data_IF_850150374669
#
_entry.id   IF_850150374669
#
_cell.length_a   1.000
_cell.length_b   1.000
_cell.length_c   1.000
_cell.angle_alpha   90.00
_cell.angle_beta   90.00
_cell.angle_gamma   90.00
#
_symmetry.space_group_name_H-M   'P 1'
#
loop_
_entity.id
_entity.type
_entity.pdbx_description
1 polymer ?
#
# COMPACT_ATOMS: atom_id res chain seq x y z
N UNK A 1 14.82 5.35 26.62
CA UNK A 1 13.91 4.95 25.75
C UNK A 1 14.18 3.64 24.97
N UNK A 2 12.87 2.92 24.60
CA UNK A 2 12.78 1.92 24.16
C UNK A 2 13.26 1.81 22.52
N UNK A 3 14.27 1.15 22.02
CA UNK A 3 14.66 0.90 20.44
C UNK A 3 13.37 1.05 19.56
N UNK A 4 13.52 2.01 18.55
CA UNK A 4 12.31 1.60 17.67
C UNK A 4 12.72 1.00 16.48
N UNK A 5 11.77 -0.30 16.28
CA UNK A 5 12.17 -1.10 15.27
C UNK A 5 11.00 -1.49 14.65
N UNK A 6 11.81 -2.04 13.28
CA UNK A 6 10.68 -2.57 12.47
C UNK A 6 10.30 -3.75 12.95
N UNK A 7 8.24 -3.89 12.77
CA UNK A 7 7.74 -4.85 13.62
C UNK A 7 6.97 -5.37 12.51
N UNK A 8 6.86 -5.29 11.39
CA UNK A 8 6.03 -5.83 10.48
C UNK A 8 6.71 -5.07 9.05
N UNK A 9 6.66 -6.38 8.16
CA UNK A 9 6.86 -6.35 6.25
C UNK A 9 5.05 -6.58 6.17
N UNK A 10 5.24 -5.58 4.91
CA UNK A 10 3.76 -6.41 4.41
C UNK A 10 3.77 -5.97 2.41
N UNK A 11 3.46 -6.71 1.43
CA UNK A 11 3.19 -6.57 0.31
C UNK A 11 1.89 -6.92 -0.43
N UNK A 12 0.85 -6.09 -1.26
CA UNK A 12 0.04 -6.18 -1.52
C UNK A 12 0.21 -6.81 -2.94
N UNK A 13 0.38 -7.46 -3.73
CA UNK A 13 0.55 -8.19 -5.01
C UNK A 13 -0.34 -7.13 -5.95
N UNK A 14 -1.57 -7.94 -5.60
CA UNK A 14 -2.37 -7.13 -6.50
C UNK A 14 -3.30 -5.57 -5.45
N UNK A 15 -2.90 -4.73 -6.59
CA UNK A 15 -3.90 -3.94 -5.87
C UNK A 15 -5.00 -3.60 -5.56
N UNK A 16 -5.61 -3.46 -4.29
CA UNK A 16 -6.81 -3.78 -3.41
C UNK A 16 -7.09 -5.62 -3.19
N UNK A 17 -6.20 -6.08 -3.28
CA UNK A 17 -6.44 -7.69 -2.78
C UNK A 17 -5.76 -7.65 -1.36
N UNK A 18 -6.00 -8.71 -0.86
CA UNK A 18 -5.40 -9.23 0.47
C UNK A 18 -3.83 -8.74 0.52
N UNK A 19 -2.94 -8.40 1.55
CA UNK A 19 -1.88 -8.45 1.84
C UNK A 19 -0.91 -9.63 2.33
N UNK A 20 0.10 -9.81 1.92
CA UNK A 20 1.13 -10.45 2.80
C UNK A 20 1.96 -10.17 3.48
N UNK A 21 1.87 -10.69 4.75
CA UNK A 21 3.53 -10.65 5.90
C UNK A 21 4.56 -11.33 5.52
N UNK A 22 5.78 -10.26 5.74
CA UNK A 22 6.98 -10.95 5.12
C UNK A 22 7.83 -10.86 6.50
N UNK A 23 8.91 -11.47 6.40
CA UNK A 23 9.87 -11.85 7.49
C UNK A 23 10.83 -10.79 6.87
N UNK A 24 11.35 -11.05 5.30
CA UNK A 24 12.46 -10.12 5.02
C UNK A 24 11.53 -9.46 3.30
N UNK A 25 12.32 -8.50 2.77
CA UNK A 25 11.69 -7.96 1.99
C UNK A 25 12.89 -7.20 1.29
N UNK A 26 13.21 -6.74 -0.39
CA UNK A 26 13.81 -6.65 -1.33
C UNK A 26 13.21 -4.76 -1.68
N UNK A 27 13.87 -4.22 -1.14
CA UNK A 27 13.44 -2.58 -1.86
C UNK A 27 13.81 -2.77 -2.85
N UNK A 28 12.87 -2.08 -3.89
CA UNK A 28 13.33 -1.52 -5.34
C UNK A 28 12.44 -0.29 -5.24
N UNK A 29 13.07 0.76 -6.71
CA UNK A 29 12.84 2.11 -7.28
C UNK A 29 11.09 2.34 -6.52
N UNK A 30 10.01 1.31 -7.12
CA UNK A 30 8.81 1.43 -6.66
C UNK A 30 8.05 0.48 -6.12
N UNK A 31 8.79 0.61 -4.73
CA UNK A 31 8.52 0.21 -3.18
C UNK A 31 9.39 -1.44 -3.36
N UNK A 32 8.47 -2.17 -2.68
CA UNK A 32 8.64 -3.74 -2.14
C UNK A 32 8.99 -4.31 -3.46
N UNK A 33 9.39 -5.36 -3.86
CA UNK A 33 9.68 -6.38 -4.92
C UNK A 33 8.36 -7.37 -4.46
N UNK A 34 7.42 -7.22 -5.91
CA UNK A 34 5.79 -7.39 -6.17
C UNK A 34 4.70 -6.83 -5.37
N UNK A 35 4.98 -5.72 -5.10
CA UNK A 35 4.35 -4.78 -4.33
C UNK A 35 3.28 -4.22 -5.24
N UNK A 36 1.93 -4.03 -5.54
CA UNK A 36 1.17 -3.67 -6.21
C UNK A 36 1.38 -3.86 -7.82
N UNK A 37 2.68 -4.78 -8.51
CA UNK A 37 2.78 -5.29 -9.43
C UNK A 37 1.65 -5.63 -10.52
N UNK A 38 0.60 -6.06 -9.70
CA UNK A 38 -1.20 -6.51 -10.69
C UNK A 38 -1.89 -5.28 -10.12
N UNK A 39 -2.82 -5.50 -11.18
CA UNK A 39 -4.00 -4.57 -10.80
C UNK A 39 -5.10 -4.65 -11.95
N UNK A 40 -6.41 -5.31 -11.39
CA UNK A 40 -7.52 -5.01 -11.89
C UNK A 40 -8.00 -3.68 -13.05
N UNK A 41 -8.43 -4.05 -13.95
CA UNK A 41 -9.21 -2.84 -14.55
C UNK A 41 -10.24 -3.25 -15.48
N UNK A 42 -11.33 -2.34 -15.52
CA UNK A 42 -12.75 -2.07 -16.33
C UNK A 42 -12.23 -2.18 -17.73
N UNK A 43 -12.83 -2.65 -18.62
CA UNK A 43 -13.49 -2.15 -19.93
C UNK A 43 -12.21 -1.70 -20.51
N UNK A 44 -12.63 0.00 -19.80
CA UNK A 44 -11.91 0.93 -20.50
C UNK A 44 -10.61 1.50 -20.11
N UNK A 45 -9.89 0.36 -19.28
CA UNK A 45 -8.61 0.16 -18.81
C UNK A 45 -8.45 1.52 -17.50
N UNK A 46 -9.55 1.36 -16.72
CA UNK A 46 -9.64 2.06 -15.74
C UNK A 46 -9.29 1.13 -14.09
N UNK A 47 -8.55 1.62 -13.53
CA UNK A 47 -8.54 0.45 -12.29
C UNK A 47 -9.95 0.52 -11.18
N UNK A 48 -9.63 -0.98 -10.97
CA UNK A 48 -10.86 -1.41 -9.73
C UNK A 48 -10.34 -1.51 -8.42
N UNK A 49 -10.75 -0.53 -7.42
CA UNK A 49 -10.96 -1.09 -6.09
C UNK A 49 -11.54 -1.16 -5.01
N UNK A 50 -11.35 -1.51 -3.81
CA UNK A 50 -12.34 -1.53 -2.79
C UNK A 50 -13.37 -0.67 -2.55
N UNK A 51 -13.23 0.16 -3.03
CA UNK A 51 -14.38 1.47 -2.84
C UNK A 51 -15.20 0.88 -3.80
N UNK A 52 -15.33 0.75 -4.54
CA UNK A 52 -16.76 0.25 -5.50
C UNK A 52 -16.50 -0.93 -5.48
N UNK A 53 -15.49 -1.95 -5.41
CA UNK A 53 -15.92 -3.41 -5.00
C UNK A 53 -14.97 -3.67 -4.10
N UNK A 54 -15.96 -4.02 -2.72
CA UNK A 54 -15.59 -4.11 -1.32
C UNK A 54 -15.00 -5.56 -1.17
N UNK A 55 -15.05 -6.49 -1.91
CA UNK A 55 -15.02 -7.92 -2.26
C UNK A 55 -13.34 -8.26 -3.00
N UNK A 56 -12.68 -7.14 -3.31
CA UNK A 56 -11.52 -7.57 -4.01
C UNK A 56 -10.91 -7.74 -2.34
N UNK A 57 -10.81 -7.31 -1.02
CA UNK A 57 -10.42 -7.20 0.00
C UNK A 57 -10.01 -9.07 0.37
N UNK A 58 -11.05 -10.17 0.12
CA UNK A 58 -11.26 -11.47 0.12
C UNK A 58 -10.27 -12.15 -0.68
N UNK A 59 -9.75 -11.30 -1.73
CA UNK A 59 -8.89 -12.22 -3.03
C UNK A 59 -7.55 -12.62 -1.84
N UNK A 60 -7.31 -13.46 -1.58
CA UNK A 60 -5.89 -13.95 -0.74
C UNK A 60 -4.73 -14.22 -1.75
N UNK A 61 -3.84 -13.52 -1.48
CA UNK A 61 -2.26 -14.12 -2.42
C UNK A 61 -1.34 -14.41 -1.41
N UNK A 62 -0.89 -15.59 -2.20
CA UNK A 62 0.69 -15.52 -1.49
C UNK A 62 1.47 -16.29 -3.04
N UNK A 63 2.91 -16.07 -2.31
CA UNK A 63 3.68 -16.25 -3.29
C UNK A 63 4.79 -17.52 -2.92
N UNK A 64 4.74 -18.62 -4.10
CA UNK A 64 5.47 -19.69 -4.34
C UNK A 64 6.53 -20.05 -5.23
N UNK A 65 7.83 -19.78 -5.00
CA UNK A 65 8.57 -19.58 -6.01
C UNK A 65 8.04 -18.45 -7.04
N UNK A 66 8.22 -18.86 -8.25
CA UNK A 66 7.95 -18.06 -9.29
C UNK A 66 6.63 -17.86 -9.91
N UNK A 67 5.72 -18.00 -8.74
CA UNK A 67 4.20 -17.76 -9.19
C UNK A 67 3.63 -17.07 -7.55
N UNK A 68 2.83 -16.42 -7.94
CA UNK A 68 1.48 -15.72 -7.15
C UNK A 68 0.34 -16.63 -7.38
N UNK A 69 -0.20 -17.41 -6.19
CA UNK A 69 -1.28 -18.09 -6.12
C UNK A 69 -2.27 -17.29 -5.58
N UNK A 70 -3.80 -17.19 -6.21
CA UNK A 70 -4.67 -16.26 -5.79
C UNK A 70 -6.07 -17.43 -5.75
N UNK A 71 -6.44 -16.60 -4.18
CA UNK A 71 -7.57 -17.86 -3.93
C UNK A 71 -8.74 -16.92 -3.85
N UNK A 72 -10.06 -17.55 -3.87
CA UNK A 72 -10.99 -15.79 -3.30
C UNK A 72 -12.22 -16.91 -2.85
N UNK A 73 -13.18 -17.31 -1.90
CA UNK A 73 -13.97 -18.13 -1.41
C UNK A 73 -14.70 -18.26 -2.68
N UNK A 74 -15.17 -20.02 -2.18
CA UNK A 74 -15.84 -20.52 -3.32
C UNK A 74 -15.14 -20.57 -5.07
N UNK A 75 -13.97 -19.85 -5.10
CA UNK A 75 -13.54 -19.79 -6.57
C UNK A 75 -12.29 -20.49 -6.76
N UNK A 76 -12.03 -21.71 -6.13
CA UNK A 76 -10.84 -22.61 -6.31
C UNK A 76 -9.48 -21.43 -6.36
N UNK A 77 -8.17 -22.23 -6.66
CA UNK A 77 -7.16 -21.72 -6.99
C UNK A 77 -6.45 -21.27 -8.19
N UNK A 78 -6.12 -19.93 -8.68
CA UNK A 78 -5.54 -19.77 -9.46
C UNK A 78 -4.02 -19.28 -9.01
N UNK A 79 -3.63 -19.66 -10.54
CA UNK A 79 -1.54 -19.50 -10.58
C UNK A 79 -1.15 -18.30 -11.88
N UNK A 80 -0.46 -17.77 -11.05
CA UNK A 80 0.15 -16.78 -12.28
C UNK A 80 1.42 -16.36 -12.16
N UNK A 81 2.53 -16.44 -12.88
CA UNK A 81 3.64 -16.04 -13.14
C UNK A 81 4.16 -14.97 -12.34
N UNK A 82 5.24 -14.66 -11.92
CA UNK A 82 5.47 -13.47 -10.70
C UNK A 82 6.56 -12.77 -11.77
N UNK A 83 6.76 -13.06 -13.04
CA UNK A 83 7.40 -12.11 -14.23
C UNK A 83 6.80 -12.84 -15.51
N UNK A 84 6.28 -11.18 -15.80
CA UNK A 84 5.91 -11.12 -17.22
C UNK A 84 6.37 -10.94 -18.17
N UNK A 85 6.84 -11.18 -19.46
CA UNK A 85 7.50 -10.28 -20.32
C UNK A 85 7.09 -10.46 -21.59
N UNK A 86 6.20 -9.51 -22.37
CA UNK A 86 5.24 -9.39 -23.27
C UNK A 86 5.40 -8.40 -24.52
N UNK A 87 5.56 -8.26 -25.45
CA UNK A 87 5.75 -7.12 -26.54
C UNK A 87 4.18 -6.31 -26.16
N UNK A 88 3.16 -7.44 -26.38
CA UNK A 88 2.06 -6.83 -26.03
C UNK A 88 1.47 -5.90 -24.93
N UNK A 89 1.41 -4.88 -24.69
CA UNK A 89 0.59 -3.94 -23.53
C UNK A 89 -0.49 -3.29 -24.12
N UNK A 90 -1.16 -2.92 -23.33
CA UNK A 90 -2.28 -1.42 -22.88
C UNK A 90 -2.10 -0.74 -22.51
N UNK A 91 -2.90 0.63 -22.47
CA UNK A 91 -2.66 1.62 -21.67
C UNK A 91 -3.67 1.65 -20.75
N UNK A 92 -3.14 1.79 -19.42
CA UNK A 92 -4.06 1.60 -17.92
C UNK A 92 -4.29 2.95 -17.06
N UNK A 93 -5.39 3.06 -16.46
CA UNK A 93 -5.71 4.15 -15.53
C UNK A 93 -5.58 3.92 -14.95
N UNK A 94 -4.42 4.61 -13.17
CA UNK A 94 -4.75 4.58 -11.96
C UNK A 94 -4.67 6.25 -11.48
N UNK A 95 -5.81 6.62 -10.88
CA UNK A 95 -6.46 8.00 -10.96
C UNK A 95 -5.71 8.63 -12.16
N UNK A 96 -5.41 9.98 -12.19
CA UNK A 96 -5.02 10.84 -13.04
C UNK A 96 -3.83 10.35 -14.16
N UNK A 97 -2.92 9.19 -13.51
CA UNK A 97 -1.48 8.68 -14.43
C UNK A 97 -2.09 7.74 -15.75
N UNK A 98 -1.17 7.49 -17.11
CA UNK A 98 -1.71 6.43 -17.53
C UNK A 98 -0.03 5.69 -17.77
N UNK A 99 -0.29 4.87 -17.57
CA UNK A 99 0.53 3.66 -17.99
C UNK A 99 0.73 2.31 -18.33
N UNK A 100 1.63 2.11 -19.20
CA UNK A 100 1.60 0.71 -19.65
C UNK A 100 1.47 -0.42 -18.96
N UNK A 101 1.23 -1.50 -19.41
CA UNK A 101 0.50 -2.84 -18.57
C UNK A 101 0.82 -4.16 -19.68
N UNK A 102 1.15 -4.91 -19.01
CA UNK A 102 0.99 -6.20 -19.86
C UNK A 102 -0.61 -7.00 -19.40
N UNK A 103 -1.51 -7.01 -20.47
CA UNK A 103 -2.82 -8.01 -20.20
C UNK A 103 -2.71 -9.13 -19.88
N UNK A 104 -2.98 -10.32 -19.09
CA UNK A 104 -2.70 -11.38 -18.39
C UNK A 104 -4.15 -12.14 -19.35
N UNK A 105 -3.98 -13.64 -19.31
CA UNK A 105 -4.65 -14.38 -20.02
C UNK A 105 -6.48 -13.96 -20.24
N UNK A 106 -6.91 -14.52 -20.93
CA UNK A 106 -8.45 -14.72 -20.81
C UNK A 106 -9.19 -15.36 -19.94
N UNK A 107 -8.59 -16.87 -19.46
CA UNK A 107 -8.77 -17.79 -18.34
C UNK A 107 -8.28 -16.75 -16.42
N UNK A 108 -7.32 -16.17 -16.89
CA UNK A 108 -7.25 -15.60 -15.68
C UNK A 108 -8.01 -13.92 -15.59
N UNK A 109 -8.65 -13.59 -16.28
CA UNK A 109 -9.79 -12.43 -16.83
C UNK A 109 -10.90 -13.08 -16.54
N UNK A 110 -11.39 -13.91 -16.38
CA UNK A 110 -12.84 -15.17 -16.09
C UNK A 110 -12.54 -15.16 -14.76
N UNK A 111 -11.55 -15.80 -14.15
CA UNK A 111 -11.69 -16.21 -13.25
C UNK A 111 -12.17 -14.58 -12.14
N UNK A 112 -11.56 -13.48 -12.63
CA UNK A 112 -12.03 -12.54 -11.43
C UNK A 112 -13.22 -11.95 -11.90
N UNK A 113 -13.73 -12.14 -12.96
CA UNK A 113 -14.80 -11.60 -13.39
C UNK A 113 -16.15 -12.38 -12.91
N UNK A 114 -15.72 -13.62 -13.06
CA UNK A 114 -16.97 -14.63 -12.20
C UNK A 114 -16.99 -14.57 -10.82
N UNK A 115 -15.62 -13.89 -9.92
CA UNK A 115 -15.77 -13.71 -8.79
C UNK A 115 -16.15 -12.52 -8.71
N UNK A 116 -16.04 -10.93 -9.26
CA UNK A 116 -16.59 -10.07 -8.65
C UNK A 116 -17.60 -10.05 -9.91
N UNK A 117 -18.89 -10.47 -10.21
CA UNK A 117 -19.73 -10.47 -11.28
C UNK A 117 -19.89 -9.57 -12.10
N UNK A 118 -18.43 -8.99 -12.87
CA UNK A 118 -18.62 -7.64 -13.51
C UNK A 118 -17.08 -8.19 -14.48
N UNK A 119 -17.13 -7.69 -15.61
CA UNK A 119 -16.37 -7.90 -16.73
C UNK A 119 -14.70 -7.23 -16.36
N UNK A 120 -14.07 -7.69 -16.11
CA UNK A 120 -12.19 -7.24 -15.53
C UNK A 120 -11.55 -7.72 -15.78
N UNK A 121 -10.37 -7.10 -16.04
CA UNK A 121 -9.18 -7.43 -16.70
C UNK A 121 -8.05 -7.58 -15.73
N UNK A 122 -6.95 -8.64 -15.70
CA UNK A 122 -5.49 -8.29 -14.59
C UNK A 122 -4.89 -7.68 -15.77
N UNK A 123 -3.72 -7.04 -14.50
CA UNK A 123 -2.66 -6.38 -15.78
C UNK A 123 -1.67 -6.21 -14.91
N UNK A 124 -0.73 -6.48 -15.30
CA UNK A 124 0.56 -6.58 -14.68
C UNK A 124 1.91 -5.43 -14.97
N UNK A 125 2.08 -4.89 -14.33
CA UNK A 125 3.03 -3.65 -14.48
C UNK A 125 4.93 -3.97 -14.97
N UNK A 126 4.78 -4.31 -16.21
CA UNK A 126 6.50 -4.79 -16.55
C UNK A 126 7.83 -3.65 -16.01
N UNK A 127 8.55 -3.79 -15.86
CA UNK A 127 9.74 -2.99 -15.52
C UNK A 127 10.34 -2.02 -16.53
N UNK A 128 9.73 -2.00 -17.65
CA UNK A 128 10.00 -0.73 -18.73
C UNK A 128 8.78 0.20 -18.47
N UNK A 129 7.88 0.13 -17.48
CA UNK A 129 6.40 0.98 -17.32
C UNK A 129 6.98 1.73 -16.67
N UNK A 130 7.02 3.12 -16.65
CA UNK A 130 7.40 4.70 -16.58
C UNK A 130 6.12 5.37 -15.54
N UNK A 131 5.79 5.20 -14.18
CA UNK A 131 5.12 6.06 -13.78
C UNK A 131 5.48 6.52 -12.35
N UNK A 132 5.66 8.04 -12.79
CA UNK A 132 6.66 8.86 -11.49
C UNK A 132 5.92 8.81 -10.31
N UNK A 133 6.40 9.18 -9.26
CA UNK A 133 5.90 10.09 -7.79
C UNK A 133 5.82 11.06 -8.57
N UNK A 134 4.71 11.75 -7.86
CA UNK A 134 4.88 13.34 -8.34
C UNK A 134 6.03 13.95 -7.49
N UNK A 135 6.28 14.75 -8.65
CA UNK A 135 7.75 15.70 -8.62
C UNK A 135 7.54 16.62 -7.45
N UNK A 136 6.90 16.96 -6.72
CA UNK A 136 6.75 18.17 -5.86
C UNK A 136 6.97 17.29 -4.14
N UNK A 137 6.92 15.53 -4.26
CA UNK A 137 7.58 14.99 -3.60
C UNK A 137 8.54 14.12 -3.75
N UNK A 138 9.11 13.85 -5.45
CA UNK A 138 10.50 12.88 -5.41
C UNK A 138 11.49 13.81 -5.43
N UNK A 139 12.43 13.16 -5.04
CA UNK A 139 13.92 13.99 -4.65
C UNK A 139 14.48 13.56 -5.60
N UNK A 140 14.38 12.24 -7.01
CA UNK A 140 15.23 12.42 -8.07
C UNK A 140 14.06 12.05 -8.60
N UNK A 141 14.29 9.94 -9.38
CA UNK A 141 13.40 9.68 -10.17
C UNK A 141 12.62 8.50 -9.77
N UNK A 142 12.21 8.71 -8.95
CA UNK A 142 11.60 7.72 -8.15
C UNK A 142 10.21 7.26 -8.62
N UNK A 143 9.93 6.16 -8.85
CA UNK A 143 8.80 5.52 -9.56
C UNK A 143 7.98 5.09 -8.74
N UNK A 144 6.67 4.77 -8.80
CA UNK A 144 5.45 4.42 -8.26
C UNK A 144 5.20 2.78 -8.71
N UNK A 145 4.56 1.81 -8.32
CA UNK A 145 3.60 0.38 -8.68
C UNK A 145 2.34 0.84 -8.58
N UNK A 146 1.54 -0.33 -9.05
CA UNK A 146 0.47 0.29 -9.26
C UNK A 146 -0.41 1.02 -7.43
N UNK A 147 0.52 1.37 -6.76
CA UNK A 147 -0.24 1.94 -5.62
C UNK A 147 -0.15 3.18 -5.99
N UNK A 148 -1.20 4.07 -4.46
CA UNK A 148 -1.92 5.00 -4.99
C UNK A 148 -1.23 6.19 -5.56
N UNK A 149 0.28 6.70 -4.59
CA UNK A 149 0.63 7.21 -5.19
C UNK A 149 2.41 7.59 -4.56
N UNK A 150 2.61 6.76 -3.66
CA UNK A 150 4.21 6.81 -2.83
C UNK A 150 4.42 4.72 -3.07
N UNK A 151 5.52 4.72 -3.05
CA UNK A 151 6.53 3.35 -3.31
C UNK A 151 6.03 2.67 -1.59
N UNK A 152 6.23 3.62 -0.58
CA UNK A 152 5.71 2.93 0.58
C UNK A 152 5.18 3.62 2.03
N UNK A 153 4.31 2.76 2.47
CA UNK A 153 3.23 3.72 3.39
C UNK A 153 3.81 2.96 4.83
N UNK A 154 4.02 3.78 5.62
CA UNK A 154 4.42 3.59 7.29
C UNK A 154 3.60 3.98 8.38
N UNK A 155 3.53 2.94 8.99
CA UNK A 155 2.26 2.88 10.64
C UNK A 155 3.00 2.95 11.66
N UNK A 156 2.82 3.14 12.80
CA UNK A 156 3.30 2.51 14.25
C UNK A 156 2.55 1.82 14.92
N UNK A 157 2.72 0.64 15.70
CA UNK A 157 2.15 -0.02 16.51
C UNK A 157 1.02 0.66 17.50
N UNK A 158 1.49 1.89 18.36
CA UNK A 158 1.26 2.70 19.32
C UNK A 158 0.14 3.67 18.56
N UNK A 159 0.46 4.03 17.08
CA UNK A 159 -0.54 4.87 16.43
C UNK A 159 -1.97 4.13 16.72
N UNK A 160 -2.07 2.79 16.21
CA UNK A 160 -3.25 1.71 15.90
C UNK A 160 -3.78 1.68 17.39
N UNK A 161 -2.75 1.34 18.69
CA UNK A 161 -2.97 1.46 19.86
C UNK A 161 -3.90 2.22 20.32
N UNK A 162 -3.53 3.80 20.22
CA UNK A 162 -4.49 5.44 20.80
C UNK A 162 -5.45 4.76 19.84
N UNK A 163 -6.12 4.56 18.42
CA UNK A 163 -7.07 4.84 17.97
C UNK A 163 -8.15 3.65 18.38
N UNK A 164 -7.41 2.06 18.58
CA UNK A 164 -8.48 1.03 19.38
C UNK A 164 -9.13 1.53 20.60
N UNK A 165 -8.45 2.28 21.26
CA UNK A 165 -8.38 2.78 22.63
C UNK A 165 -9.87 3.89 22.66
N UNK A 166 -9.79 3.97 21.31
CA UNK A 166 -11.03 5.15 21.26
C UNK A 166 -12.22 4.52 20.58
N UNK A 167 -12.15 3.30 20.21
CA UNK A 167 -13.00 2.19 18.93
C UNK A 167 -13.89 1.60 19.93
N UNK A 168 -15.13 1.43 19.89
CA UNK A 168 -15.87 -0.01 20.41
C UNK A 168 -15.43 -1.14 20.27
N UNK A 169 -15.19 -1.57 18.79
CA UNK A 169 -14.18 -2.57 18.32
C UNK A 169 -12.80 -2.36 17.89
N UNK A 170 -11.81 -2.90 18.13
CA UNK A 170 -10.41 -2.64 17.80
C UNK A 170 -10.68 -3.17 16.20
N UNK A 171 -9.63 -2.36 15.44
CA UNK A 171 -9.59 -2.75 14.50
C UNK A 171 -7.90 -3.69 14.08
N UNK A 172 -7.99 -4.33 12.74
CA UNK A 172 -6.97 -4.41 12.97
C UNK A 172 -5.88 -3.49 12.06
N UNK A 173 -4.41 -4.11 12.27
CA UNK A 173 -3.51 -2.70 11.35
C UNK A 173 -3.89 -3.04 9.82
N UNK A 174 -4.08 -4.13 9.11
CA UNK A 174 -4.52 -4.09 8.01
C UNK A 174 -5.46 -3.67 7.21
N UNK A 175 -6.46 -2.60 8.15
CA UNK A 175 -7.24 -1.73 7.72
C UNK A 175 -6.55 -0.79 7.06
N UNK A 176 -5.58 -0.44 7.26
CA UNK A 176 -4.98 0.49 6.64
C UNK A 176 -4.04 0.69 5.86
N UNK A 177 -3.38 -0.89 5.73
CA UNK A 177 -2.66 -1.54 4.21
C UNK A 177 -1.47 -1.30 4.51
N UNK A 178 -0.52 -0.87 5.24
CA UNK A 178 1.02 -0.63 5.66
C UNK A 178 2.32 -1.40 4.96
N UNK A 179 3.01 -0.79 4.08
CA UNK A 179 4.13 -1.68 3.91
C UNK A 179 5.04 -1.89 5.02
N UNK A 180 5.00 -0.97 5.55
CA UNK A 180 6.37 -0.89 7.36
C UNK A 180 5.61 -0.56 8.35
N UNK A 181 5.75 -1.28 9.32
CA UNK A 181 5.15 -1.30 10.80
C UNK A 181 6.22 -0.64 11.59
N UNK A 182 6.50 0.11 12.24
CA UNK A 182 6.85 0.24 13.29
C UNK A 182 6.30 0.34 15.35
N UNK A 183 7.27 -0.49 15.92
CA UNK A 183 7.04 -0.58 17.71
C UNK A 183 8.38 0.30 18.25
N UNK A 184 7.86 0.82 19.48
CA UNK A 184 8.92 1.38 20.38
C UNK A 184 9.01 2.74 20.42
N UNK A 185 7.96 3.59 19.32
CA UNK A 185 7.46 4.67 19.60
C UNK A 185 6.34 5.38 20.31
N UNK A 186 6.06 6.71 20.39
CA UNK A 186 5.01 6.86 20.96
C UNK A 186 4.20 7.28 19.82
N UNK A 187 2.68 6.91 20.13
CA UNK A 187 1.44 7.35 19.39
C UNK A 187 1.69 8.30 18.08
N UNK A 188 1.59 8.02 17.16
CA UNK A 188 2.01 9.37 16.02
C UNK A 188 3.30 10.22 15.65
N UNK A 189 4.13 9.36 16.55
CA UNK A 189 5.80 10.23 16.27
C UNK A 189 5.90 10.40 14.97
N UNK A 190 5.30 9.38 14.25
CA UNK A 190 5.95 9.05 12.74
C UNK A 190 5.42 10.50 11.97
N UNK A 191 4.73 11.50 12.51
CA UNK A 191 4.34 12.71 12.25
C UNK A 191 5.36 13.83 12.03
N UNK A 192 6.05 13.62 12.89
CA UNK A 192 7.56 14.37 13.44
C UNK A 192 8.82 14.06 12.14
N UNK A 193 8.29 13.01 11.85
CA UNK A 193 9.84 12.36 11.44
C UNK A 193 9.74 12.95 9.77
N UNK A 194 11.03 12.97 9.52
CA UNK A 194 11.57 13.99 8.00
C UNK A 194 12.71 12.94 7.68
N UNK A 195 13.84 12.26 7.85
CA UNK A 195 14.31 10.77 7.71
C UNK A 195 14.07 10.20 8.26
N UNK A 196 14.18 8.80 7.91
CA UNK A 196 14.47 7.64 8.70
C UNK A 196 15.46 6.84 8.18
N UNK A 197 16.12 6.19 9.12
CA UNK A 197 17.38 4.87 8.48
C UNK A 197 16.25 3.52 9.43
N UNK A 198 15.96 2.51 8.19
CA UNK A 198 15.58 1.02 8.63
C UNK A 198 16.57 0.27 8.18
N UNK A 199 17.32 -0.34 8.86
CA UNK A 199 18.50 -1.47 8.86
C UNK A 199 19.66 -0.41 8.07
N UNK A 200 19.70 -0.64 6.89
CA UNK A 200 20.74 0.09 6.14
C UNK A 200 20.28 1.09 5.35
N UNK A 201 18.96 1.35 5.27
CA UNK A 201 18.45 1.84 4.18
C UNK A 201 17.96 3.21 4.48
N UNK A 202 17.85 4.23 4.11
CA UNK A 202 17.66 5.67 4.40
C UNK A 202 15.99 5.90 3.40
N UNK A 203 15.29 6.44 4.28
CA UNK A 203 13.65 6.74 3.68
C UNK A 203 13.40 8.09 3.66
N UNK A 204 12.78 9.08 2.97
CA UNK A 204 12.29 10.04 2.95
C UNK A 204 10.49 10.06 3.46
N UNK A 205 10.41 10.95 4.63
CA UNK A 205 9.15 10.55 4.97
C UNK A 205 8.55 11.59 4.34
N UNK A 206 7.40 11.96 3.11
CA UNK A 206 7.49 12.98 2.18
C UNK A 206 6.30 13.53 2.45
N UNK A 207 4.81 12.85 2.95
CA UNK A 207 3.85 13.20 3.02
C UNK A 207 2.47 12.17 4.11
N UNK A 208 1.77 12.95 4.75
CA UNK A 208 0.88 12.22 5.56
C UNK A 208 0.27 11.37 4.61
N UNK A 209 -0.19 10.26 5.32
CA UNK A 209 -1.38 9.36 4.64
C UNK A 209 -3.26 10.23 4.62
N UNK A 210 -3.54 10.55 3.91
CA UNK A 210 -4.67 10.80 4.27
C UNK A 210 -5.74 9.21 3.57
N UNK A 211 -7.08 9.37 5.07
CA UNK A 211 -7.53 8.17 4.82
C UNK A 211 -8.74 8.26 4.17
N UNK A 212 -9.55 7.27 3.26
CA UNK A 212 -9.99 6.97 2.98
C UNK A 212 -11.24 5.95 2.89
N UNK A 213 -12.48 5.75 2.68
CA UNK A 213 -13.56 4.49 2.77
C UNK A 213 -13.22 3.10 3.04
N UNK A 214 -11.89 3.04 2.43
CA UNK A 214 -10.98 1.51 2.24
C UNK A 214 -10.38 1.03 3.45
N UNK A 215 -10.25 1.98 4.42
CA UNK A 215 -10.01 1.80 5.89
C UNK A 215 -11.36 1.24 6.85
N UNK A 216 -12.40 1.33 5.59
CA UNK A 216 -13.59 0.99 6.74
C UNK A 216 -13.80 -0.30 6.53
N UNK A 217 -13.35 -0.37 5.50
CA UNK A 217 -13.90 -2.31 4.68
C UNK A 217 -13.32 -3.38 5.74
N UNK A 218 -14.00 -4.10 5.91
CA UNK A 218 -13.23 -5.37 6.56
C UNK A 218 -12.69 -6.58 5.46
N UNK A 219 -11.48 -6.66 5.61
CA UNK A 219 -10.51 -7.03 5.14
C UNK A 219 -10.92 -8.76 5.16
N UNK A 220 -11.61 -9.15 5.85
CA UNK A 220 -12.07 -10.20 5.97
C UNK A 220 -13.23 -11.18 5.30
N UNK A 221 -14.09 -9.78 5.54
CA UNK A 221 -15.44 -10.04 4.79
C UNK A 221 -16.05 -9.36 3.64
N UNK A 222 -15.39 -8.70 3.59
CA UNK A 222 -15.54 -7.26 2.16
C UNK A 222 -16.57 -6.35 2.62
N UNK A 223 -16.96 -6.48 3.67
CA UNK A 223 -18.30 -5.28 4.00
C UNK A 223 -17.45 -4.33 4.68
N UNK A 224 -18.42 -2.81 4.35
CA UNK A 224 -17.91 -1.54 4.27
C UNK A 224 -18.58 -1.11 6.09
N UNK A 225 -17.79 -0.47 6.88
CA UNK A 225 -18.15 -0.14 8.10
C UNK A 225 -17.78 1.69 7.98
N UNK A 226 -18.12 2.06 8.99
CA UNK A 226 -17.75 3.61 9.39
C UNK A 226 -16.32 3.96 10.16
N UNK A 227 -16.22 2.75 10.44
CA UNK A 227 -15.15 2.54 11.37
C UNK A 227 -13.89 2.60 10.68
N UNK A 228 -12.92 2.94 10.61
CA UNK A 228 -11.62 3.61 12.00
C UNK A 228 -12.33 5.19 11.45
N UNK A 229 -12.97 5.96 10.04
CA UNK A 229 -12.97 7.06 9.76
C UNK A 229 -13.60 8.29 10.46
N UNK A 230 -14.85 7.24 11.17
CA UNK A 230 -15.97 8.58 12.21
C UNK A 230 -14.85 8.78 13.15
N UNK A 231 -14.17 7.85 13.91
CA UNK A 231 -13.51 8.07 15.16
C UNK A 231 -12.25 8.84 14.76
N UNK A 232 -11.46 8.71 13.88
CA UNK A 232 -10.20 9.27 13.19
C UNK A 232 -10.28 10.99 13.13
N UNK A 233 -11.92 10.84 12.21
CA UNK A 233 -12.46 12.22 12.15
C UNK A 233 -12.72 13.09 13.34
N UNK A 234 -12.82 12.99 14.41
CA UNK A 234 -12.71 13.42 15.79
C UNK A 234 -11.51 13.98 16.61
N UNK A 235 -10.09 13.75 15.75
CA UNK A 235 -8.94 14.25 16.41
C UNK A 235 -7.88 14.01 15.26
N UNK A 236 -8.01 13.54 13.96
CA UNK A 236 -6.81 13.17 13.37
C UNK A 236 -7.87 14.06 11.71
N UNK A 237 -8.46 15.27 11.76
CA UNK A 237 -8.72 15.47 10.68
C UNK A 237 -8.41 16.87 10.45
N UNK A 238 -8.11 17.06 9.38
CA UNK A 238 -6.66 18.22 9.03
C UNK A 238 -7.15 18.68 7.59
N UNK A 239 -7.43 20.10 7.41
CA UNK A 239 -7.66 20.60 5.66
C UNK A 239 -8.44 19.76 5.28
N UNK A 240 -9.70 19.00 5.58
CA UNK A 240 -11.04 18.42 5.14
C UNK A 240 -10.04 16.98 5.07
N UNK A 241 -9.10 16.54 5.76
CA UNK A 241 -8.88 14.94 5.48
C UNK A 241 -8.78 14.67 6.75
N UNK A 242 -8.19 13.39 6.48
CA UNK A 242 -8.10 12.18 7.55
C UNK A 242 -6.92 11.66 7.66
N UNK A 243 -6.15 11.81 8.57
CA UNK A 243 -4.51 11.19 8.34
C UNK A 243 -4.19 10.47 9.56
N UNK A 244 -3.63 9.34 8.52
CA UNK A 244 -3.27 8.31 9.83
C UNK A 244 -1.69 7.35 8.66
N UNK A 245 -0.63 7.86 9.23
CA UNK A 245 0.58 7.21 8.66
C UNK A 245 1.10 8.19 7.68
N UNK A 246 2.19 7.73 7.21
CA UNK A 246 3.24 8.56 6.58
C UNK A 246 4.02 7.84 5.63
N UNK A 247 3.77 8.35 4.01
CA UNK A 247 4.09 7.97 2.91
C UNK A 247 5.96 8.38 3.02
N UNK A 248 6.28 7.59 2.11
CA UNK A 248 8.12 7.17 2.30
C UNK A 248 8.27 6.85 0.55
N UNK A 249 9.44 7.64 0.62
CA UNK A 249 9.96 7.26 -0.66
C UNK A 249 11.62 6.61 -0.21
N UNK A 250 12.26 5.92 -0.86
CA UNK A 250 13.51 5.16 -0.89
C UNK A 250 14.50 5.77 -1.09
N UNK A 251 15.38 6.14 -0.52
CA UNK A 251 16.92 6.87 -1.12
C UNK A 251 18.02 5.74 -1.61
N UNK A 252 18.07 4.73 -1.23
CA UNK A 252 18.86 3.39 -0.88
C UNK A 252 17.84 1.95 -1.42
N UNK A 253 18.32 1.27 -2.54
CA UNK A 253 17.79 -0.30 -2.83
C UNK A 253 18.72 -0.88 -1.25
N UNK A 254 17.64 -2.13 -1.43
CA UNK A 254 18.60 -2.89 -0.05
C UNK A 254 17.66 -3.90 -0.02
N UNK A 255 17.78 -4.78 1.63
CA UNK A 255 17.10 -5.61 2.08
C UNK A 255 16.49 -5.31 3.14
N UNK A 256 15.27 -5.38 4.09
CA UNK A 256 14.65 -5.14 5.01
C UNK A 256 14.69 -6.49 6.02
N UNK A 257 14.78 -6.64 7.14
CA UNK A 257 14.29 -7.33 7.75
C UNK A 257 13.04 -7.13 9.32
N UNK A 258 12.31 -7.68 9.13
CA UNK A 258 11.45 -7.51 11.01
C UNK A 258 12.19 -7.78 11.90
N UNK A 259 12.72 -7.06 12.80
CA UNK A 259 13.28 -6.58 13.99
C UNK A 259 14.89 -5.34 13.36
N UNK A 260 14.94 -5.40 12.16
CA UNK A 260 15.94 -4.01 12.29
C UNK A 260 15.39 -2.69 12.61
N UNK A 261 16.39 -1.94 13.19
CA UNK A 261 16.50 -0.92 13.90
C UNK A 261 15.95 0.14 13.19
N UNK A 262 15.29 1.50 13.61
CA UNK A 262 14.54 2.20 13.59
C UNK A 262 15.35 3.37 13.98
N UNK A 263 16.01 4.36 13.25
CA UNK A 263 16.91 5.74 13.35
C UNK A 263 16.13 6.75 13.02
N UNK A 264 16.06 7.45 13.62
CA UNK A 264 15.47 8.94 13.45
C UNK A 264 16.46 10.05 12.73
N UNK A 265 17.50 10.11 11.81
CA UNK A 265 17.90 10.80 11.45
C UNK A 265 17.59 12.32 11.29
N UNK A 266 16.31 12.85 11.05
CA UNK A 266 16.06 14.30 11.22
C UNK A 266 14.12 14.51 11.29
N UNK A 267 14.07 15.54 11.90
CA UNK A 267 12.83 15.61 12.34
C UNK A 267 12.04 16.78 11.25
N UNK A 268 10.81 17.16 10.83
CA UNK A 268 10.25 18.24 10.63
C UNK A 268 10.67 19.19 11.74
N UNK A 269 10.69 20.28 11.27
CA UNK A 269 10.49 21.69 11.76
C UNK A 269 9.00 22.18 12.27
N UNK A 270 8.00 21.54 12.16
CA UNK A 270 6.67 21.71 11.98
C UNK A 270 5.93 20.01 11.82
N UNK A 271 5.23 19.89 12.46
CA UNK A 271 4.99 18.21 11.87
C UNK A 271 4.31 18.69 10.41
N UNK A 272 4.14 17.34 9.97
CA UNK A 272 4.20 17.31 8.55
C UNK A 272 2.43 17.73 7.98
N UNK A 273 1.54 17.80 8.99
CA UNK A 273 0.38 17.89 9.00
C UNK A 273 0.13 19.31 8.60
N UNK A 274 1.06 20.11 9.71
CA UNK A 274 1.11 21.79 9.51
C UNK A 274 1.99 22.07 8.18
N UNK A 275 3.05 21.70 8.12
CA UNK A 275 3.63 21.53 6.81
C UNK A 275 2.98 22.28 5.88
N UNK A 276 2.14 21.22 5.62
CA UNK A 276 0.89 20.96 3.96
C UNK A 276 0.36 22.06 3.88
N UNK A 277 -0.13 22.61 4.80
CA UNK A 277 -1.10 24.04 4.70
C UNK A 277 -0.55 25.73 4.54
N UNK A 278 0.82 25.32 4.26
CA UNK A 278 1.48 26.72 3.71
C UNK A 278 1.88 26.46 2.26
N UNK A 279 1.43 25.97 1.47
CA UNK A 279 1.55 25.30 -0.10
C UNK A 279 0.73 25.43 -0.74
#
# INVERSE_FOLDING_TARGET
MAQIKLSGIYIYPIKSAAGISLQTAQVENRGFQYDRRWMLVDETGKFMTQRKFPHLAMIGVRLEGNQLIVEAPNYGTLTIPTSLDSADTIFVQVWNDVCEAIPLTAEVNQWFSDFLGTSCQLVFMPERSHRPVNPHFATQNELVSFADGFPFLLTSEASLEDLNDRLDEPVPMNRFRPNLVVSGCEAFAEDTWRQIRIGSILFHVVKGCDRCVVTTIDQTQGIRGKEPLVTLAKYRLWDGKIWFGQNLIPAQLGTLHVGDSVEIESFNTESLLISQLST
#
